data_IF_665860576379
#
_entry.id   IF_665860576379
#
_cell.length_a   1.000
_cell.length_b   1.000
_cell.length_c   1.000
_cell.angle_alpha   90.00
_cell.angle_beta   90.00
_cell.angle_gamma   90.00
#
_symmetry.space_group_name_H-M   'P 1'
#
loop_
_entity.id
_entity.type
_entity.pdbx_description
1 polymer ?
#
# COMPACT_ATOMS: atom_id res chain seq x y z
N UNK A 1 28.57 2.29 -6.98
CA UNK A 1 27.54 1.74 -7.22
C UNK A 1 26.05 2.43 -7.13
N UNK A 2 25.22 2.26 -8.45
CA UNK A 2 24.26 2.98 -8.14
C UNK A 2 23.44 2.24 -7.80
N UNK A 3 22.50 2.32 -6.59
CA UNK A 3 21.24 1.46 -6.07
C UNK A 3 20.46 1.67 -6.48
N UNK A 4 19.22 1.12 -7.25
CA UNK A 4 18.10 1.62 -7.70
C UNK A 4 17.33 0.86 -6.94
N UNK A 5 15.88 1.67 -6.96
CA UNK A 5 14.98 0.48 -6.27
C UNK A 5 13.61 0.75 -6.56
N UNK A 6 13.11 -0.16 -6.88
CA UNK A 6 12.46 -0.88 -7.40
C UNK A 6 10.79 -0.90 -7.10
N UNK A 7 9.49 0.14 -7.19
CA UNK A 7 8.55 -0.58 -6.76
C UNK A 7 7.01 -0.12 -7.60
N UNK A 8 6.50 -0.75 -7.51
CA UNK A 8 5.55 -0.55 -8.75
C UNK A 8 5.46 0.24 -9.78
N UNK A 9 6.19 -0.45 -10.71
CA UNK A 9 6.44 0.25 -12.05
C UNK A 9 7.33 1.07 -11.78
N UNK A 10 7.36 1.80 -10.84
CA UNK A 10 8.37 3.08 -10.59
C UNK A 10 10.32 2.40 -10.40
N UNK A 11 11.21 3.51 -10.76
CA UNK A 11 12.44 3.19 -10.32
C UNK A 11 12.61 4.59 -9.43
N UNK A 12 13.34 4.31 -8.45
CA UNK A 12 13.68 5.14 -7.75
C UNK A 12 15.17 5.68 -7.37
N UNK A 13 16.08 6.53 -7.30
CA UNK A 13 17.22 6.52 -7.48
C UNK A 13 17.84 7.15 -6.42
N UNK A 14 16.60 7.33 -5.12
CA UNK A 14 17.15 8.37 -3.93
C UNK A 14 16.52 7.36 -2.74
N UNK A 15 16.78 7.34 -1.69
CA UNK A 15 16.29 6.14 -0.64
C UNK A 15 15.10 6.81 0.12
N UNK A 16 15.06 7.77 0.59
CA UNK A 16 14.44 8.96 0.97
C UNK A 16 12.87 8.88 0.31
N UNK A 17 12.93 9.22 -0.75
CA UNK A 17 11.67 9.28 -2.00
C UNK A 17 11.43 7.56 -1.85
N UNK A 18 11.99 6.85 -2.15
CA UNK A 18 10.93 5.36 -2.27
C UNK A 18 10.34 4.91 -0.55
N UNK A 19 11.41 5.25 0.33
CA UNK A 19 11.31 5.19 1.87
C UNK A 19 9.59 5.97 1.96
N UNK A 20 9.24 6.75 1.69
CA UNK A 20 8.72 7.74 1.95
C UNK A 20 7.21 7.11 0.86
N UNK A 21 7.41 6.26 -0.64
CA UNK A 21 6.42 6.23 -1.39
C UNK A 21 5.91 5.15 -0.65
N UNK A 22 6.73 4.32 0.01
CA UNK A 22 6.38 2.80 0.81
C UNK A 22 5.66 3.32 2.01
N UNK A 23 6.03 3.83 2.76
CA UNK A 23 5.35 4.67 3.99
C UNK A 23 4.38 5.36 4.04
N UNK A 24 3.97 5.89 2.99
CA UNK A 24 2.66 6.37 2.48
C UNK A 24 1.35 4.98 1.75
N UNK A 25 1.86 4.31 1.25
CA UNK A 25 1.36 3.02 0.09
C UNK A 25 0.71 2.18 1.62
N UNK A 26 1.77 1.95 2.43
CA UNK A 26 1.23 0.89 3.70
C UNK A 26 0.58 1.69 4.43
N UNK A 27 0.74 3.23 4.61
CA UNK A 27 -0.32 3.54 5.97
C UNK A 27 -1.57 3.71 5.38
N UNK A 28 -1.92 3.49 3.92
CA UNK A 28 -3.39 3.83 3.00
C UNK A 28 -3.66 2.44 3.14
N UNK A 29 -2.70 1.41 3.12
CA UNK A 29 -3.35 -0.42 2.98
C UNK A 29 -4.11 -0.50 4.79
N UNK A 30 -3.30 -0.20 5.47
CA UNK A 30 -3.38 -0.11 7.25
C UNK A 30 -4.83 0.73 7.35
N UNK A 31 -4.75 1.19 7.11
CA UNK A 31 -6.11 2.67 6.93
C UNK A 31 -7.27 1.85 6.34
N UNK A 32 -7.42 1.50 5.36
CA UNK A 32 -8.31 0.72 4.75
C UNK A 32 -7.73 -0.77 5.14
N UNK A 33 -7.72 -1.48 5.73
CA UNK A 33 -7.41 -2.71 6.30
C UNK A 33 -8.35 -3.63 5.73
N UNK A 34 -8.59 -5.15 5.49
CA UNK A 34 -9.04 -6.08 5.04
C UNK A 34 -10.07 -6.00 5.80
N UNK A 35 -11.58 -6.54 5.70
CA UNK A 35 -12.91 -6.48 6.62
C UNK A 35 -13.26 -4.88 7.01
N UNK A 36 -12.56 -4.03 6.85
CA UNK A 36 -13.08 -2.84 7.37
C UNK A 36 -14.24 -2.29 6.93
N UNK A 37 -14.91 -1.46 7.87
CA UNK A 37 -16.27 -1.07 7.27
C UNK A 37 -16.09 0.16 7.54
N UNK A 38 -17.03 1.21 6.75
CA UNK A 38 -17.28 2.64 6.62
C UNK A 38 -18.52 3.09 5.83
N UNK A 39 -19.16 4.49 6.24
CA UNK A 39 -20.12 4.79 5.47
C UNK A 39 -19.26 5.43 4.25
N UNK A 40 -19.94 5.42 2.89
CA UNK A 40 -19.38 6.60 2.30
C UNK A 40 -20.85 6.30 0.79
N UNK A 41 -20.91 7.85 0.73
CA UNK A 41 -22.18 7.82 -0.24
C UNK A 41 -23.31 7.71 0.64
N UNK A 42 -23.41 7.53 2.04
CA UNK A 42 -24.83 6.98 2.54
C UNK A 42 -24.39 5.84 2.74
N UNK A 43 -23.50 5.13 1.90
CA UNK A 43 -23.48 3.58 2.36
C UNK A 43 -22.97 2.78 2.91
N UNK A 44 -22.87 1.48 3.74
CA UNK A 44 -22.10 0.76 4.25
C UNK A 44 -21.24 0.40 2.84
N UNK A 45 -19.72 0.51 3.29
CA UNK A 45 -18.65 -0.06 2.61
C UNK A 45 -18.18 -1.30 3.40
N UNK A 46 -17.77 -2.41 2.47
CA UNK A 46 -16.94 -3.26 3.55
C UNK A 46 -15.42 -3.54 2.33
N UNK A 47 -14.29 -3.21 2.46
CA UNK A 47 -13.08 -4.08 2.09
C UNK A 47 -12.88 -5.25 1.74
N UNK A 48 -12.93 -5.77 0.92
CA UNK A 48 -12.85 -7.15 0.50
C UNK A 48 -11.21 -7.51 0.18
N UNK A 49 -10.40 -6.60 -0.43
CA UNK A 49 -9.10 -6.62 -0.99
C UNK A 49 -8.48 -5.04 -0.76
N UNK A 50 -7.64 -5.16 -0.27
CA UNK A 50 -7.12 -3.65 0.23
C UNK A 50 -5.39 -3.69 -0.58
N UNK A 51 -4.78 -4.99 -1.27
CA UNK A 51 -4.12 -4.92 -2.28
C UNK A 51 -4.41 -5.45 -3.56
N UNK A 52 -5.50 -5.31 -4.48
CA UNK A 52 -6.05 -5.40 -5.13
C UNK A 52 -5.38 -5.21 -6.58
N UNK A 53 -4.92 -6.67 -7.54
CA UNK A 53 -3.82 -6.48 -8.27
C UNK A 53 -4.90 -6.92 -9.60
N UNK A 54 -5.64 -6.62 -10.43
CA UNK A 54 -6.47 -6.42 -11.85
C UNK A 54 -5.85 -5.61 -12.85
N UNK A 55 -5.45 -6.56 -14.20
CA UNK A 55 -4.52 -5.74 -14.99
C UNK A 55 -3.62 -4.58 -14.47
N UNK A 56 -3.72 -3.82 -14.29
CA UNK A 56 -2.79 -2.51 -14.47
C UNK A 56 -2.78 -1.67 -13.41
N UNK A 57 -4.03 -2.69 -12.52
CA UNK A 57 -4.97 -1.35 -10.90
C UNK A 57 -4.34 -2.27 -9.76
N UNK A 58 -3.16 -2.06 -9.95
CA UNK A 58 -2.26 -2.53 -8.79
C UNK A 58 -2.36 -1.34 -7.24
N UNK A 59 -2.20 -1.78 -6.38
CA UNK A 59 -3.13 -0.90 -4.85
C UNK A 59 -4.37 -0.52 -4.86
N UNK A 60 -4.75 -1.06 -5.71
CA UNK A 60 -6.84 -0.45 -5.41
C UNK A 60 -7.20 -1.65 -4.47
N UNK A 61 -8.18 -0.47 -4.27
CA UNK A 61 -9.48 -1.36 -3.42
C UNK A 61 -10.64 -1.91 -3.95
N UNK A 62 -10.79 -3.44 -3.34
CA UNK A 62 -12.20 -3.82 -4.22
C UNK A 62 -12.93 -4.01 -2.74
N UNK A 63 -13.97 -3.37 -2.77
CA UNK A 63 -15.01 -2.83 -1.91
C UNK A 63 -16.29 -3.99 -2.25
N UNK A 64 -17.20 -4.33 -1.10
CA UNK A 64 -18.55 -4.57 -1.08
C UNK A 64 -19.19 -3.09 -0.59
N UNK A 65 -19.98 -2.77 -1.85
CA UNK A 65 -21.67 -1.93 -1.16
C UNK A 65 -22.62 -2.95 -1.38
N UNK A 66 -23.98 -2.33 -0.93
CA UNK A 66 -25.05 -2.75 -0.57
C UNK A 66 -25.23 -3.91 -1.89
N UNK A 67 -25.07 -3.57 -3.13
CA UNK A 67 -25.48 -4.36 -4.42
C UNK A 67 -24.89 -4.86 -5.00
N UNK A 68 -23.61 -3.81 -5.32
CA UNK A 68 -22.29 -4.79 -6.23
C UNK A 68 -21.00 -4.64 -5.40
N UNK A 69 -19.76 -5.01 -5.60
CA UNK A 69 -18.56 -4.63 -5.03
C UNK A 69 -18.09 -4.57 -6.49
N UNK A 70 -16.96 -3.22 -6.41
CA UNK A 70 -16.18 -2.37 -7.27
C UNK A 70 -14.96 -2.40 -6.36
N UNK A 71 -13.94 -1.95 -7.81
CA UNK A 71 -12.59 -1.63 -7.22
C UNK A 71 -12.91 0.40 -7.37
N UNK A 72 -12.00 0.70 -6.56
CA UNK A 72 -11.10 2.07 -6.21
C UNK A 72 -10.52 2.40 -5.58
N UNK A 73 -9.56 3.36 -6.30
CA UNK A 73 -8.36 4.15 -5.18
C UNK A 73 -8.69 4.55 -4.37
N UNK A 74 -8.19 4.24 -3.38
CA UNK A 74 -7.56 4.62 -1.81
C UNK A 74 -8.07 6.33 -1.83
N UNK A 75 -7.23 6.97 -2.62
CA UNK A 75 -7.26 8.03 -2.40
C UNK A 75 -8.65 9.00 -3.08
N UNK A 76 -9.56 8.58 -3.60
CA UNK A 76 -10.91 9.01 -4.35
C UNK A 76 -11.93 8.93 -3.15
N UNK A 77 -11.62 7.59 -2.24
CA UNK A 77 -12.80 7.77 -1.19
C UNK A 77 -11.85 9.26 -0.06
N UNK A 78 -10.98 8.83 0.34
CA UNK A 78 -10.20 10.33 0.93
C UNK A 78 -10.21 11.64 0.76
N UNK A 79 -10.31 11.45 -0.94
CA UNK A 79 -10.51 12.98 -1.23
C UNK A 79 -12.03 13.30 -1.60
N UNK A 80 -12.54 12.70 -1.50
CA UNK A 80 -14.53 12.89 -2.16
C UNK A 80 -15.33 13.25 -0.79
N UNK A 81 -14.50 12.68 0.14
CA UNK A 81 -15.53 12.41 1.36
C UNK A 81 -14.95 12.72 2.52
N UNK A 82 -15.84 13.49 3.35
CA UNK A 82 -15.29 14.90 4.09
C UNK A 82 -14.76 13.77 5.60
N UNK A 83 -15.61 13.07 5.82
CA UNK A 83 -15.49 12.66 6.70
C UNK A 83 -14.35 11.27 7.41
N UNK A 84 -14.82 10.57 5.92
CA UNK A 84 -13.23 9.85 5.48
C UNK A 84 -12.01 10.31 5.74
N UNK A 85 -11.85 11.66 4.72
CA UNK A 85 -10.87 12.51 5.40
C UNK A 85 -10.45 12.89 6.78
N UNK A 86 -11.25 13.30 7.30
CA UNK A 86 -10.90 13.45 9.38
C UNK A 86 -10.26 11.97 9.73
N UNK A 87 -11.58 10.77 9.64
CA UNK A 87 -10.38 9.65 10.26
C UNK A 87 -9.52 9.79 9.57
N UNK A 88 -8.59 9.63 8.35
CA UNK A 88 -7.48 9.35 7.75
C UNK A 88 -6.57 10.41 8.36
N UNK A 89 -6.58 11.59 8.47
CA UNK A 89 -6.28 12.48 9.66
C UNK A 89 -6.07 12.46 10.75
N UNK A 90 -6.98 11.62 11.27
CA UNK A 90 -7.09 11.23 12.84
C UNK A 90 -5.56 10.08 12.88
N UNK A 91 -6.57 8.87 12.10
CA UNK A 91 -5.71 7.77 11.74
C UNK A 91 -4.34 8.42 11.75
N UNK A 92 -3.56 9.10 11.33
CA UNK A 92 -2.25 9.27 10.93
C UNK A 92 -1.64 10.50 12.33
N UNK A 93 -2.82 10.68 13.02
CA UNK A 93 -1.94 11.57 13.95
C UNK A 93 -1.65 10.54 14.96
N UNK A 94 -2.18 9.69 15.36
CA UNK A 94 -2.35 8.16 15.68
C UNK A 94 -1.22 7.48 15.69
N UNK A 95 -0.60 7.50 15.27
CA UNK A 95 0.27 6.18 14.27
C UNK A 95 1.72 6.92 15.26
N UNK A 96 2.93 5.88 15.92
CA UNK A 96 3.75 6.27 16.17
C UNK A 96 4.74 5.96 15.00
N UNK A 97 5.72 7.26 14.26
CA UNK A 97 6.64 6.91 13.47
C UNK A 97 7.72 5.85 13.95
N UNK A 98 8.05 5.70 15.10
CA UNK A 98 9.26 4.61 15.25
C UNK A 98 8.57 3.19 15.32
N UNK A 99 7.45 3.11 15.79
CA UNK A 99 6.85 1.72 15.54
C UNK A 99 6.48 1.98 13.58
N UNK A 100 5.93 2.64 13.04
CA UNK A 100 5.88 2.04 11.81
C UNK A 100 6.93 2.16 11.36
N UNK A 101 8.34 2.57 11.46
CA UNK A 101 9.61 2.81 10.31
C UNK A 101 10.44 1.46 10.99
N UNK A 102 10.14 0.64 12.25
CA UNK A 102 10.52 -0.28 12.11
C UNK A 102 9.95 -1.27 11.70
N UNK A 103 8.53 -1.35 11.30
CA UNK A 103 7.27 -2.45 10.73
C UNK A 103 8.19 -2.30 9.18
N UNK A 104 8.41 -1.47 8.58
CA UNK A 104 8.89 -0.76 7.21
C UNK A 104 9.91 -1.44 7.20
N UNK A 105 11.16 -1.41 7.73
CA UNK A 105 12.34 -1.40 8.00
C UNK A 105 12.34 -2.99 7.79
N UNK A 106 11.72 -3.80 8.71
CA UNK A 106 11.85 -5.12 8.61
C UNK A 106 11.23 -5.93 7.34
N UNK A 107 10.00 -5.17 6.54
CA UNK A 107 9.32 -5.33 5.27
C UNK A 107 10.34 -5.03 4.33
N UNK A 108 10.91 -3.99 3.86
CA UNK A 108 11.98 -3.55 3.42
C UNK A 108 13.54 -4.69 3.18
N UNK A 109 13.44 -5.17 4.10
CA UNK A 109 15.00 -6.46 4.54
C UNK A 109 14.31 -7.29 3.72
N UNK A 110 12.74 -7.84 3.96
CA UNK A 110 12.72 -9.00 3.34
C UNK A 110 12.45 -8.92 1.67
N UNK A 111 12.00 -7.68 1.46
CA UNK A 111 11.65 -7.76 -0.45
C UNK A 111 13.29 -7.44 -0.71
N UNK A 112 14.44 -6.70 -0.19
CA UNK A 112 15.68 -6.79 -0.58
C UNK A 112 16.26 -8.03 -0.47
N UNK A 113 15.86 -9.02 0.42
CA UNK A 113 16.70 -10.50 0.58
C UNK A 113 15.97 -11.32 -0.39
N UNK A 114 14.67 -10.81 -0.64
CA UNK A 114 14.06 -11.90 -1.68
C UNK A 114 14.81 -11.75 -3.48
N UNK A 115 14.92 -10.17 -3.43
CA UNK A 115 15.46 -10.00 -4.98
C UNK A 115 17.03 -10.40 -5.11
N UNK A 116 17.82 -10.31 -3.78
CA UNK A 116 19.59 -10.77 -3.95
C UNK A 116 19.08 -12.03 -4.08
N UNK A 117 18.26 -12.98 -3.40
CA UNK A 117 18.26 -14.37 -3.50
C UNK A 117 17.75 -14.96 -4.97
N UNK A 118 16.69 -14.06 -5.21
CA UNK A 118 16.55 -14.90 -7.09
C UNK A 118 17.99 -14.46 -8.11
N UNK A 119 17.56 -12.90 -8.00
CA UNK A 119 19.14 -13.25 -8.96
C UNK A 119 20.45 -13.92 -8.71
N UNK A 120 20.38 -14.71 -7.53
CA UNK A 120 21.55 -15.39 -7.67
C UNK A 120 21.04 -16.58 -8.08
N UNK A 121 20.16 -17.38 -7.71
CA UNK A 121 19.51 -18.30 -8.47
C UNK A 121 19.73 -18.55 -9.96
N UNK A 122 18.88 -17.28 -10.24
CA UNK A 122 18.85 -17.00 -11.79
C UNK A 122 20.33 -16.67 -12.75
N UNK A 123 21.60 -16.57 -11.90
CA UNK A 123 22.58 -16.23 -12.34
C UNK A 123 23.62 -18.06 -12.11
N UNK A 124 23.07 -19.11 -11.12
CA UNK A 124 23.73 -19.92 -11.15
C UNK A 124 23.11 -21.01 -12.26
N UNK A 125 21.74 -21.34 -12.36
CA UNK A 125 21.03 -21.62 -13.73
C UNK A 125 21.60 -21.35 -15.16
N UNK A 126 22.55 -20.30 -15.18
CA UNK A 126 22.99 -20.00 -16.55
C UNK A 126 24.41 -20.20 -16.44
N UNK A 127 24.59 -21.02 -16.34
CA UNK A 127 26.61 -21.25 -16.49
C UNK A 127 26.61 -23.24 -16.21
#
# INVERSE_FOLDING_TARGET
MNIQYHYDGEVYMDREEFYKKIKSDYMIRSFFNKGKQFIYDGQLQKVLENNANVSNSAGWLYLQGETFSYYVLPQTLINNDLELREQWVQFLGEQDEETIDANLDKKMKLVISVQLSDEINNREERK
#
